data_IF_104921995646
#
_entry.id   IF_104921995646
#
_cell.length_a   1.000
_cell.length_b   1.000
_cell.length_c   1.000
_cell.angle_alpha   90.00
_cell.angle_beta   90.00
_cell.angle_gamma   90.00
#
_symmetry.space_group_name_H-M   'P 1'
#
loop_
_entity.id
_entity.type
_entity.pdbx_description
1 polymer ?
#
# COMPACT_ATOMS: atom_id res chain seq x y z
N UNK A 1 31.33 -6.41 4.35
CA UNK A 1 31.39 -4.80 4.73
C UNK A 1 30.17 -4.38 5.14
N UNK A 2 29.91 -2.87 5.81
CA UNK A 2 28.59 -2.27 5.98
C UNK A 2 28.35 -1.30 5.01
N UNK A 3 27.14 -1.73 4.27
CA UNK A 3 26.38 -1.31 2.80
C UNK A 3 26.64 0.13 3.31
N UNK A 4 27.45 1.40 2.18
CA UNK A 4 27.23 2.06 2.31
C UNK A 4 26.21 3.02 1.95
N UNK A 5 26.00 3.89 2.20
CA UNK A 5 24.61 4.86 2.49
C UNK A 5 24.23 5.23 1.07
N UNK A 6 25.01 5.16 -0.36
CA UNK A 6 24.72 5.64 -1.73
C UNK A 6 24.13 4.33 -2.04
N UNK A 7 24.68 3.30 -1.56
CA UNK A 7 24.07 2.16 -2.13
C UNK A 7 22.92 1.56 -1.83
N UNK A 8 22.73 2.04 0.02
CA UNK A 8 21.59 1.67 0.59
C UNK A 8 20.12 2.22 -0.13
N UNK A 9 20.57 3.80 -0.62
CA UNK A 9 19.69 4.23 -1.18
C UNK A 9 19.53 4.00 -2.44
N UNK A 10 20.13 3.68 -3.54
CA UNK A 10 19.85 3.31 -4.88
C UNK A 10 19.62 2.19 -5.05
N UNK A 11 19.45 0.99 -3.64
CA UNK A 11 18.55 -0.06 -4.28
C UNK A 11 17.08 0.39 -3.48
N UNK A 12 16.14 1.57 -2.97
CA UNK A 12 15.20 1.39 -2.46
C UNK A 12 14.14 2.64 -3.81
N UNK A 13 13.20 1.85 -3.79
CA UNK A 13 12.07 2.34 -4.56
C UNK A 13 10.35 2.45 -3.51
N UNK A 14 10.22 3.67 -3.54
CA UNK A 14 8.80 4.40 -3.20
C UNK A 14 8.33 4.85 -3.90
N UNK A 15 7.06 3.99 -3.60
CA UNK A 15 5.77 4.01 -4.65
C UNK A 15 4.65 4.41 -3.75
N UNK A 16 3.65 4.87 -5.04
CA UNK A 16 2.26 4.45 -4.57
C UNK A 16 1.24 4.26 -5.74
N UNK A 17 0.18 2.83 -5.12
CA UNK A 17 -0.83 2.84 -6.52
C UNK A 17 -1.63 4.22 -6.57
N UNK A 18 -2.29 4.63 -7.57
CA UNK A 18 -3.11 5.43 -7.28
C UNK A 18 -3.78 4.65 -8.66
N UNK A 19 -5.92 4.48 -8.33
CA UNK A 19 -6.72 4.19 -9.07
C UNK A 19 -8.01 4.65 -8.57
N UNK A 20 -9.14 4.46 -9.91
CA UNK A 20 -10.62 4.70 -9.29
C UNK A 20 -10.76 3.94 -8.60
N UNK A 21 -12.03 3.84 -7.38
CA UNK A 21 -12.66 2.45 -6.78
C UNK A 21 -12.62 1.86 -7.46
N UNK A 22 -12.66 0.31 -7.00
CA UNK A 22 -12.81 -0.96 -7.51
C UNK A 22 -12.52 -1.29 -8.71
N UNK A 23 -10.82 -0.45 -8.76
CA UNK A 23 -9.98 -0.88 -10.38
C UNK A 23 -8.70 -1.68 -9.76
N UNK A 24 -8.95 -2.39 -8.70
CA UNK A 24 -7.67 -3.90 -8.18
C UNK A 24 -6.78 -3.43 -7.41
N UNK A 25 -6.76 -1.79 -6.89
CA UNK A 25 -5.38 -1.26 -5.79
C UNK A 25 -5.26 -2.19 -4.96
N UNK A 26 -6.17 -3.09 -4.28
CA UNK A 26 -5.92 -3.91 -3.22
C UNK A 26 -5.69 -5.08 -3.70
N UNK A 27 -5.97 -5.57 -4.76
CA UNK A 27 -5.55 -6.98 -5.30
C UNK A 27 -4.38 -7.34 -6.16
N UNK A 28 -3.78 -5.73 -6.28
CA UNK A 28 -2.35 -5.67 -7.20
C UNK A 28 -1.30 -5.51 -5.85
N UNK A 29 -1.49 -4.81 -5.15
CA UNK A 29 -0.85 -5.23 -3.35
C UNK A 29 -0.60 -6.34 -3.03
N UNK A 30 -1.97 -6.71 -2.83
CA UNK A 30 -1.66 -8.32 -2.54
C UNK A 30 -0.57 -9.31 -3.31
N UNK A 31 -0.38 -9.32 -4.73
CA UNK A 31 0.16 -9.81 -5.06
C UNK A 31 1.56 -9.28 -5.35
N UNK A 32 1.81 -7.80 -5.48
CA UNK A 32 3.38 -7.63 -5.31
C UNK A 32 3.68 -7.53 -4.20
N UNK A 33 3.06 -7.87 -2.88
CA UNK A 33 3.64 -8.36 -1.61
C UNK A 33 4.00 -10.02 -1.66
N UNK A 34 2.69 -10.95 -2.10
CA UNK A 34 3.28 -12.26 -2.43
C UNK A 34 3.99 -12.62 -3.06
N UNK A 35 4.86 -12.17 -4.19
CA UNK A 35 6.20 -11.77 -5.00
C UNK A 35 7.02 -11.50 -4.31
N UNK A 36 6.77 -10.35 -3.66
CA UNK A 36 8.13 -10.14 -2.75
C UNK A 36 8.83 -10.81 -1.62
N UNK A 37 7.75 -11.97 -1.39
CA UNK A 37 8.33 -13.30 -0.11
C UNK A 37 7.92 -12.88 0.94
N UNK A 38 6.67 -11.51 0.82
CA UNK A 38 5.94 -10.86 2.49
C UNK A 38 4.31 -11.72 2.89
N UNK A 39 4.35 -12.71 2.64
CA UNK A 39 3.31 -13.73 2.69
C UNK A 39 2.50 -13.47 3.78
N UNK A 40 3.06 -13.21 5.20
CA UNK A 40 2.45 -12.59 6.44
C UNK A 40 1.60 -11.53 5.89
N UNK A 41 1.98 -10.36 5.20
CA UNK A 41 1.49 -9.05 5.04
C UNK A 41 0.64 -9.07 3.72
N UNK A 42 1.10 -9.95 2.76
CA UNK A 42 0.02 -10.13 1.46
C UNK A 42 -1.47 -10.87 2.60
N UNK A 43 -1.43 -11.81 3.10
CA UNK A 43 -2.36 -12.32 4.02
C UNK A 43 -2.96 -11.49 4.46
N UNK A 44 -2.28 -10.25 4.97
CA UNK A 44 -3.04 -9.48 6.07
C UNK A 44 -3.90 -8.49 5.08
N UNK A 45 -3.20 -7.82 3.98
CA UNK A 45 -3.44 -7.42 2.97
C UNK A 45 -5.19 -8.22 3.01
N UNK A 46 -5.09 -9.33 2.16
CA UNK A 46 -6.34 -10.12 1.94
C UNK A 46 -7.48 -10.67 2.75
N UNK A 47 -6.97 -10.32 4.40
CA UNK A 47 -7.92 -10.38 5.35
C UNK A 47 -8.35 -9.44 5.75
N UNK A 48 -7.77 -8.17 5.66
CA UNK A 48 -8.31 -6.76 5.69
C UNK A 48 -9.93 -6.59 5.15
N UNK A 49 -8.61 -7.42 3.46
CA UNK A 49 -10.37 -6.83 2.77
C UNK A 49 -11.61 -8.25 3.16
N UNK A 50 -11.29 -9.23 3.52
CA UNK A 50 -12.37 -10.07 4.06
C UNK A 50 -13.01 -9.96 5.47
N UNK A 51 -11.27 -9.63 6.88
CA UNK A 51 -12.18 -9.01 8.04
C UNK A 51 -12.51 -7.79 8.18
N UNK A 52 -13.54 -7.48 7.68
CA UNK A 52 -14.34 -5.69 8.10
C UNK A 52 -14.81 -5.90 9.54
N UNK A 53 -14.04 -6.50 10.51
CA UNK A 53 -14.22 -6.51 11.89
C UNK A 53 -14.31 -5.82 12.99
N UNK A 54 -14.86 -4.78 12.93
CA UNK A 54 -15.24 -3.94 13.82
C UNK A 54 -13.96 -3.20 14.78
N UNK A 55 -13.57 -2.19 14.79
CA UNK A 55 -12.90 -1.51 16.33
C UNK A 55 -12.99 0.01 16.47
N UNK A 56 -13.09 0.70 14.93
CA UNK A 56 -13.58 2.12 14.74
C UNK A 56 -14.77 2.56 13.99
N UNK A 57 -15.26 3.49 14.10
CA UNK A 57 -16.05 4.44 13.29
C UNK A 57 -15.18 4.56 11.61
N UNK A 58 -14.23 4.69 11.42
CA UNK A 58 -13.56 4.51 9.85
C UNK A 58 -13.67 2.65 9.29
N UNK A 59 -13.56 2.46 9.91
CA UNK A 59 -13.74 0.62 9.70
C UNK A 59 -15.39 0.38 9.75
N UNK A 60 -16.27 1.22 10.17
CA UNK A 60 -17.50 1.12 9.81
C UNK A 60 -18.11 1.78 8.25
N UNK A 61 -17.85 3.03 8.00
CA UNK A 61 -17.16 3.24 6.87
C UNK A 61 -16.88 2.93 6.04
N UNK A 62 -15.67 2.18 6.11
CA UNK A 62 -14.91 1.19 5.35
C UNK A 62 -15.53 -0.16 4.36
N UNK A 63 -16.59 -0.66 5.84
CA UNK A 63 -17.76 -1.51 5.81
C UNK A 63 -18.60 -1.98 4.93
N UNK A 64 -19.37 -0.01 5.22
CA UNK A 64 -20.51 -0.03 4.56
C UNK A 64 -20.62 0.51 3.03
N UNK A 65 -19.16 1.12 2.68
CA UNK A 65 -18.85 1.51 1.69
C UNK A 65 -17.62 0.48 0.56
N UNK A 66 -17.35 -0.63 1.11
CA UNK A 66 -16.07 -1.42 0.40
C UNK A 66 -15.24 -0.66 -0.20
N UNK A 67 -14.60 0.49 0.80
CA UNK A 67 -13.58 1.59 0.14
C UNK A 67 -12.17 1.10 1.22
N UNK A 68 -11.05 1.56 0.70
CA UNK A 68 -9.64 1.39 2.07
C UNK A 68 -9.82 3.02 2.32
N UNK A 69 -9.80 3.41 3.90
CA UNK A 69 -9.87 4.72 4.01
C UNK A 69 -8.49 5.05 5.02
N UNK A 70 -7.80 4.62 4.79
CA UNK A 70 -6.13 4.78 5.30
C UNK A 70 -5.28 4.15 4.72
N UNK A 71 -4.03 5.16 4.95
CA UNK A 71 -2.91 5.14 4.28
C UNK A 71 -2.31 3.74 4.92
N UNK A 72 -1.68 3.02 4.37
CA UNK A 72 -0.53 2.05 4.82
C UNK A 72 0.47 1.56 4.18
N UNK A 73 1.61 1.73 5.26
CA UNK A 73 2.84 1.44 4.17
C UNK A 73 3.37 0.08 4.22
N UNK A 74 3.28 -0.72 3.21
CA UNK A 74 4.14 -2.07 2.84
C UNK A 74 5.57 -1.96 2.59
N UNK A 75 6.99 -2.93 3.26
CA UNK A 75 7.87 -2.59 2.82
C UNK A 75 8.33 -4.11 2.56
N UNK A 76 8.87 -4.28 1.57
CA UNK A 76 9.39 -5.61 0.78
C UNK A 76 10.32 -6.11 0.27
N UNK A 77 10.94 -6.88 -0.24
CA UNK A 77 12.36 -6.91 -0.75
C UNK A 77 12.07 -7.72 -2.21
N UNK A 78 12.49 -7.53 -3.70
CA UNK A 78 12.58 -8.50 -4.65
C UNK A 78 13.49 -7.61 -5.54
N UNK A 79 14.12 -9.06 -5.93
CA UNK A 79 15.61 -9.14 -6.73
C UNK A 79 16.63 -8.19 -6.06
N UNK A 80 17.04 -7.88 -4.80
CA UNK A 80 17.72 -6.81 -4.42
C UNK A 80 17.47 -5.18 -4.21
N UNK A 81 16.54 -5.52 -4.74
CA UNK A 81 15.84 -4.35 -4.09
C UNK A 81 14.33 -3.96 -3.32
N UNK A 82 14.41 -2.67 -2.41
CA UNK A 82 13.58 -2.53 -1.48
C UNK A 82 12.58 -1.64 -1.77
N UNK A 83 11.44 -2.27 -1.62
CA UNK A 83 10.18 -1.66 -1.93
C UNK A 83 9.11 -1.01 -0.92
N UNK A 84 9.22 0.18 -1.01
CA UNK A 84 8.07 0.70 0.12
C UNK A 84 6.91 1.07 -0.47
N UNK A 85 5.31 0.69 -0.78
CA UNK A 85 4.30 0.61 -1.13
C UNK A 85 3.12 1.71 -0.19
N UNK A 86 3.19 3.32 -0.63
CA UNK A 86 1.97 3.49 0.15
C UNK A 86 0.82 3.50 -0.69
N UNK A 87 -0.25 2.46 0.09
CA UNK A 87 -1.32 2.24 -0.45
C UNK A 87 -2.40 3.46 -0.30
N UNK A 88 -2.84 3.91 -1.13
CA UNK A 88 -3.61 5.27 -1.22
C UNK A 88 -5.42 5.17 -1.35
N UNK A 89 -5.91 6.07 0.13
CA UNK A 89 -7.68 5.41 -0.38
C UNK A 89 -7.90 5.59 -1.98
N UNK A 90 -8.99 4.69 -1.93
CA UNK A 90 -9.43 4.62 -3.70
C UNK A 90 -10.45 5.79 -4.08
N UNK A 91 -11.15 6.38 -2.93
CA UNK A 91 -12.31 6.71 -2.66
C UNK A 91 -12.10 8.71 -2.68
N UNK A 92 -13.14 9.46 -3.94
CA UNK A 92 -13.17 10.90 -3.45
C UNK A 92 -13.38 11.50 -2.12
N UNK A 93 -13.75 10.97 -1.33
CA UNK A 93 -13.79 11.65 -0.05
C UNK A 93 -12.94 11.92 0.37
N UNK A 94 -11.60 11.09 0.24
CA UNK A 94 -10.47 10.53 0.34
C UNK A 94 -9.14 11.20 -0.16
N UNK A 95 -9.48 12.09 -1.08
CA UNK A 95 -8.41 12.54 -1.72
C UNK A 95 -7.42 13.92 -1.10
N UNK A 96 -7.78 13.70 -0.21
CA UNK A 96 -6.46 14.96 0.10
C UNK A 96 -5.48 13.98 1.23
N UNK A 97 -6.25 12.50 1.66
CA UNK A 97 -5.08 11.63 2.16
C UNK A 97 -4.14 11.57 1.01
N UNK A 98 -4.92 11.03 -0.35
CA UNK A 98 -3.88 10.46 -1.40
C UNK A 98 -3.10 11.76 -1.63
N UNK A 99 -3.54 12.85 -2.12
CA UNK A 99 -2.47 14.09 -2.08
C UNK A 99 -1.09 14.13 -1.15
N UNK A 100 -1.35 13.69 -0.26
CA UNK A 100 0.20 14.29 1.34
C UNK A 100 0.21 12.51 1.14
N UNK A 101 0.04 11.50 0.38
CA UNK A 101 0.87 10.07 -0.09
C UNK A 101 1.30 10.33 -0.88
N UNK A 102 1.12 11.30 -2.20
CA UNK A 102 2.31 11.26 -3.13
C UNK A 102 3.20 12.30 -3.45
N UNK A 103 3.06 13.11 -2.18
CA UNK A 103 3.95 13.94 -1.65
C UNK A 103 5.16 13.52 -1.08
N UNK A 104 5.28 12.20 -0.59
CA UNK A 104 5.88 11.32 0.19
C UNK A 104 6.63 10.03 -0.99
N UNK A 105 6.28 10.31 -2.25
CA UNK A 105 6.41 8.72 -2.82
C UNK A 105 7.52 9.57 -4.41
N UNK A 106 8.69 8.75 -4.68
CA UNK A 106 9.50 9.35 -5.68
C UNK A 106 8.51 8.53 -7.33
N UNK A 107 7.43 7.77 -7.05
CA UNK A 107 6.46 7.43 -8.30
C UNK A 107 5.20 7.09 -7.93
N UNK A 108 4.71 6.64 -9.38
CA UNK A 108 3.17 6.41 -8.45
C UNK A 108 2.83 5.16 -9.81
N UNK A 109 2.26 4.76 -9.47
CA UNK A 109 1.98 3.34 -10.77
C UNK A 109 0.14 3.37 -10.95
N UNK A 110 -0.69 3.38 -11.83
CA UNK A 110 -2.05 3.80 -12.08
C UNK A 110 -2.21 2.93 -12.97
#
# INVERSE_FOLDING_TARGET
>A
MAEDIEQAVSRRRTFAIIAHPDAGKTTLTEKLLLFGGAIQLAGEVKAKKDRIQTRSDWMKIERERGISVVTSVMTFEYEDTVFNLLDTPGHEDFADDTYRTLSAVDSAVM
#
